data_IF_931132985493
#
_entry.id   IF_931132985493
#
_cell.length_a   1.000
_cell.length_b   1.000
_cell.length_c   1.000
_cell.angle_alpha   90.00
_cell.angle_beta   90.00
_cell.angle_gamma   90.00
#
_symmetry.space_group_name_H-M   'P 1'
#
loop_
_entity.id
_entity.type
_entity.pdbx_description
1 polymer ?
#
# COMPACT_ATOMS: atom_id res chain seq x y z
N UNK A 1 1.62 4.59 5.28
CA UNK A 1 0.00 4.86 4.44
C UNK A 1 0.16 4.23 3.01
N UNK A 2 -1.62 3.45 2.83
CA UNK A 2 -1.52 2.58 1.35
C UNK A 2 -2.12 3.63 0.86
N UNK A 3 -1.69 3.12 -0.87
CA UNK A 3 -2.30 3.35 -2.05
C UNK A 3 -2.93 2.81 -2.58
N UNK A 4 -3.49 3.58 -3.69
CA UNK A 4 -3.75 2.49 -4.84
C UNK A 4 -3.04 2.18 -5.98
N UNK A 5 -2.85 1.42 -6.63
CA UNK A 5 -2.17 1.25 -7.90
C UNK A 5 -3.11 0.62 -9.19
N UNK A 6 -2.73 0.97 -9.96
CA UNK A 6 -3.26 0.24 -11.26
C UNK A 6 -2.49 0.59 -12.15
N UNK A 7 -2.82 -0.68 -13.48
CA UNK A 7 -2.18 -0.49 -14.22
C UNK A 7 -1.95 0.64 -15.36
N UNK A 8 -0.54 1.42 -15.79
CA UNK A 8 -0.22 2.32 -16.71
C UNK A 8 -0.78 2.86 -17.66
N UNK A 9 -1.37 1.60 -18.94
CA UNK A 9 -2.49 1.81 -18.98
C UNK A 9 -3.78 2.05 -19.18
N UNK A 10 -4.07 1.99 -18.00
CA UNK A 10 -5.68 2.16 -17.76
C UNK A 10 -6.14 3.51 -17.83
N UNK A 11 -7.30 4.04 -18.30
CA UNK A 11 -7.60 5.49 -18.62
C UNK A 11 -7.62 6.23 -17.74
N UNK A 12 -7.57 5.75 -16.22
CA UNK A 12 -7.52 6.74 -14.89
C UNK A 12 -6.73 6.77 -14.88
N UNK A 13 -5.24 6.18 -14.90
CA UNK A 13 -4.09 6.24 -14.98
C UNK A 13 -3.54 7.57 -15.57
N UNK A 14 -4.04 8.03 -16.49
CA UNK A 14 -4.05 9.24 -16.89
C UNK A 14 -3.94 10.58 -15.85
N UNK A 15 -4.72 10.44 -14.76
CA UNK A 15 -4.95 11.12 -13.74
C UNK A 15 -4.09 10.85 -12.66
N UNK A 16 -3.07 10.37 -12.41
CA UNK A 16 -1.85 10.01 -11.81
C UNK A 16 -0.58 11.33 -12.17
N UNK A 17 -0.26 11.43 -11.28
CA UNK A 17 0.63 13.12 -10.64
C UNK A 17 1.60 12.33 -11.79
N UNK A 18 2.61 13.47 -12.31
CA UNK A 18 4.11 13.41 -12.93
C UNK A 18 4.73 12.98 -11.74
N UNK A 19 6.18 12.18 -12.21
CA UNK A 19 7.02 11.62 -11.80
C UNK A 19 7.86 12.59 -10.74
N UNK A 20 7.66 12.10 -9.25
CA UNK A 20 8.35 13.63 -8.69
C UNK A 20 7.68 14.71 -8.09
N UNK A 21 5.99 15.21 -8.15
CA UNK A 21 4.98 15.17 -7.83
C UNK A 21 4.83 14.52 -6.61
N UNK A 22 3.33 15.09 -5.82
CA UNK A 22 2.59 14.49 -4.86
C UNK A 22 2.10 13.35 -5.69
N UNK A 23 1.61 12.26 -4.66
CA UNK A 23 0.60 11.26 -5.73
C UNK A 23 -1.08 12.25 -5.71
N UNK A 24 -1.52 11.99 -6.87
CA UNK A 24 -3.32 12.32 -7.12
C UNK A 24 -3.73 11.59 -6.31
N UNK A 25 -5.05 12.10 -5.61
CA UNK A 25 -5.99 11.44 -5.13
C UNK A 25 -7.03 10.49 -6.27
N UNK A 26 -7.51 9.50 -5.93
CA UNK A 26 -7.73 8.47 -6.35
C UNK A 26 -9.41 8.21 -5.61
N UNK A 27 -10.53 8.77 -6.03
CA UNK A 27 -11.88 7.60 -5.92
C UNK A 27 -11.68 6.55 -6.58
N UNK A 28 -11.87 5.67 -5.28
CA UNK A 28 -12.16 3.95 -5.59
C UNK A 28 -13.32 3.58 -6.60
N UNK A 29 -14.27 4.54 -6.48
CA UNK A 29 -15.41 4.67 -7.18
C UNK A 29 -15.40 4.70 -9.15
N UNK A 30 -14.18 5.18 -9.28
CA UNK A 30 -13.64 5.03 -10.28
C UNK A 30 -12.81 4.33 -11.20
N UNK A 31 -12.75 2.86 -10.36
CA UNK A 31 -12.11 1.81 -10.87
C UNK A 31 -13.39 0.57 -9.68
N UNK A 32 -14.12 1.30 -9.66
CA UNK A 32 -15.03 0.04 -8.43
C UNK A 32 -15.72 -0.99 -9.35
N UNK A 33 -15.24 -1.36 -10.54
CA UNK A 33 -15.96 -2.69 -11.82
C UNK A 33 -14.45 -3.63 -12.16
N UNK A 34 -13.04 -2.65 -11.82
CA UNK A 34 -12.46 -3.60 -12.35
C UNK A 34 -12.08 -4.72 -10.91
N UNK A 35 -11.25 -5.60 -11.81
CA UNK A 35 -10.63 -6.81 -10.73
C UNK A 35 -9.79 -6.13 -9.96
N UNK A 36 -9.75 -6.51 -8.94
CA UNK A 36 -8.44 -6.31 -7.68
C UNK A 36 -8.17 -7.58 -7.54
N UNK A 37 -6.78 -7.36 -7.04
CA UNK A 37 -5.93 -8.35 -6.00
C UNK A 37 -5.29 -7.86 -4.93
N UNK A 38 -5.52 -8.77 -3.95
CA UNK A 38 -5.36 -8.27 -2.46
C UNK A 38 -4.80 -8.90 -1.76
N UNK A 39 -4.34 -8.41 -0.21
CA UNK A 39 -3.87 -9.31 0.29
C UNK A 39 -4.82 -10.42 1.16
N UNK A 40 -4.19 -12.11 1.21
CA UNK A 40 -5.27 -12.94 1.80
C UNK A 40 -6.00 -12.08 3.36
N UNK A 41 -6.97 -13.03 3.53
CA UNK A 41 -8.18 -12.52 4.23
C UNK A 41 -7.44 -12.26 5.59
N UNK A 42 -6.69 -13.03 6.23
CA UNK A 42 -5.69 -13.40 7.82
C UNK A 42 -5.32 -12.00 7.77
N UNK A 43 -4.60 -11.32 6.82
CA UNK A 43 -3.93 -10.16 6.86
C UNK A 43 -4.42 -8.68 7.30
N UNK A 44 -3.90 -8.25 8.61
CA UNK A 44 -4.43 -7.11 8.85
C UNK A 44 -4.28 -6.05 7.81
N UNK A 45 -3.21 -5.58 6.77
CA UNK A 45 -3.89 -5.11 5.76
C UNK A 45 -4.79 -5.38 4.58
N UNK A 46 -5.32 -6.56 4.49
CA UNK A 46 -6.71 -7.38 4.11
C UNK A 46 -7.69 -6.20 5.17
N UNK A 47 -7.93 -6.28 5.95
CA UNK A 47 -8.56 -6.25 7.50
C UNK A 47 -8.91 -4.61 6.74
N UNK A 48 -7.72 -3.73 6.71
CA UNK A 48 -7.70 -2.05 6.16
C UNK A 48 -8.37 -2.11 4.90
N UNK A 49 -8.02 -2.56 4.25
CA UNK A 49 -8.48 -2.50 2.33
C UNK A 49 -10.19 -2.60 2.91
N UNK A 50 -10.84 -3.89 3.23
CA UNK A 50 -11.91 -3.82 3.37
C UNK A 50 -12.80 -2.76 4.19
N UNK A 51 -12.18 -2.00 5.20
CA UNK A 51 -12.54 -0.51 5.39
C UNK A 51 -12.69 -0.01 4.64
N UNK A 52 -11.59 0.42 3.88
CA UNK A 52 -11.40 1.60 2.42
C UNK A 52 -12.35 1.24 1.66
N UNK A 53 -12.77 -0.32 0.99
CA UNK A 53 -13.83 -0.47 0.25
C UNK A 53 -15.38 -0.16 0.40
N UNK A 54 -15.46 -0.79 2.03
CA UNK A 54 -16.53 -0.48 2.76
C UNK A 54 -17.17 1.02 2.81
N UNK A 55 -16.18 2.11 2.83
CA UNK A 55 -16.32 3.39 3.14
C UNK A 55 -16.39 3.92 1.98
N UNK A 56 -16.28 3.55 0.83
CA UNK A 56 -16.23 3.53 -0.46
C UNK A 56 -17.80 3.55 -0.80
N UNK A 57 -18.41 2.57 -0.23
CA UNK A 57 -19.65 2.42 -0.37
C UNK A 57 -19.79 0.79 -1.72
N UNK A 58 -18.63 0.22 -2.06
CA UNK A 58 -19.18 -0.96 -2.83
C UNK A 58 -18.03 -2.12 -1.83
N UNK A 59 -18.30 -3.51 -2.43
CA UNK A 59 -17.60 -4.35 -2.79
C UNK A 59 -16.63 -4.77 -3.88
N UNK A 60 -15.19 -4.62 -3.78
CA UNK A 60 -14.29 -5.14 -4.62
C UNK A 60 -14.74 -6.29 -5.19
N UNK A 61 -14.64 -6.26 -6.70
CA UNK A 61 -14.00 -7.89 -7.20
C UNK A 61 -13.03 -8.71 -7.11
N UNK A 62 -13.00 -8.98 -6.70
CA UNK A 62 -11.50 -10.08 -6.04
C UNK A 62 -11.18 -11.13 -6.60
N UNK A 63 -9.85 -10.74 -8.05
CA UNK A 63 -9.55 -11.66 -8.65
C UNK A 63 -8.78 -12.97 -8.00
N UNK A 64 -7.76 -12.38 -7.37
CA UNK A 64 -6.66 -13.17 -6.40
C UNK A 64 -6.52 -12.36 -5.35
N UNK A 65 -6.19 -13.20 -4.70
CA UNK A 65 -5.55 -13.20 -3.71
C UNK A 65 -4.27 -13.60 -2.73
N UNK A 66 -3.19 -12.77 -2.40
CA UNK A 66 -1.68 -13.30 -1.82
C UNK A 66 -0.87 -12.92 -0.50
N UNK A 67 -0.34 -13.69 -0.30
CA UNK A 67 0.16 -13.38 1.03
C UNK A 67 1.64 -12.11 0.81
N UNK A 68 1.42 -12.17 -0.43
CA UNK A 68 3.21 -11.50 -0.97
C UNK A 68 3.00 -9.71 -1.53
N UNK A 69 3.11 -8.93 -0.77
CA UNK A 69 2.65 -7.63 -1.99
C UNK A 69 3.51 -7.15 -2.84
N UNK A 70 4.71 -7.75 -2.82
CA UNK A 70 5.33 -7.62 -3.89
C UNK A 70 5.11 -8.53 -5.11
N UNK A 71 4.47 -9.33 -5.18
CA UNK A 71 3.71 -10.61 -6.23
C UNK A 71 2.37 -9.54 -6.38
N UNK A 72 1.74 -8.72 -5.35
CA UNK A 72 0.22 -8.07 -5.88
C UNK A 72 0.87 -7.02 -7.26
N UNK A 73 2.06 -6.22 -6.91
CA UNK A 73 2.47 -5.30 -7.48
C UNK A 73 3.06 -5.99 -9.10
N UNK A 74 3.60 -6.44 -8.84
CA UNK A 74 4.12 -7.67 -9.99
C UNK A 74 2.41 -7.77 -11.26
N UNK A 75 1.35 -8.18 -10.35
CA UNK A 75 0.55 -8.63 -11.08
C UNK A 75 -0.53 -7.33 -11.74
N UNK A 76 -0.37 -6.38 -11.02
CA UNK A 76 -1.03 -5.19 -11.52
C UNK A 76 -0.34 -4.64 -12.41
N UNK A 77 1.11 -4.70 -12.62
CA UNK A 77 2.32 -4.47 -13.86
C UNK A 77 1.82 -5.05 -14.55
N UNK A 78 1.46 -6.35 -14.58
CA UNK A 78 0.93 -7.44 -16.21
C UNK A 78 -0.33 -6.88 -16.10
N UNK A 79 -0.76 -5.68 -15.97
CA UNK A 79 -2.07 -5.37 -16.68
C UNK A 79 -3.41 -6.14 -16.47
N UNK A 80 -3.72 -6.69 -15.53
CA UNK A 80 -4.90 -8.01 -15.36
C UNK A 80 -5.30 -6.97 -14.42
N UNK A 81 -5.17 -6.37 -13.40
CA UNK A 81 -6.02 -5.90 -11.82
C UNK A 81 -5.70 -4.66 -11.66
N UNK A 82 -6.46 -4.30 -10.76
CA UNK A 82 -5.50 -3.10 -9.34
C UNK A 82 -5.32 -3.59 -7.91
N UNK A 83 -4.63 -2.99 -7.30
CA UNK A 83 -4.17 -3.30 -6.09
C UNK A 83 -4.31 -2.31 -5.07
N UNK A 84 -4.39 -2.25 -3.66
CA UNK A 84 -3.83 -1.55 -2.61
C UNK A 84 -2.88 -2.27 -1.80
N UNK A 85 -1.85 -1.40 -1.57
CA UNK A 85 -0.67 -1.65 -1.23
C UNK A 85 0.10 -0.42 0.06
N UNK A 86 0.66 -0.79 0.54
CA UNK A 86 1.96 0.19 1.12
C UNK A 86 2.80 0.68 0.15
N UNK A 87 2.98 1.89 0.46
CA UNK A 87 3.60 3.18 -0.08
C UNK A 87 5.00 2.83 -0.45
N UNK A 88 5.49 1.78 0.43
CA UNK A 88 6.76 1.49 0.16
C UNK A 88 7.45 0.85 -0.82
N UNK A 89 6.32 0.08 -1.38
CA UNK A 89 6.29 -1.06 -2.42
C UNK A 89 6.60 -0.44 -3.73
N UNK A 90 6.41 0.61 -3.89
CA UNK A 90 5.88 1.31 -5.29
C UNK A 90 7.21 2.99 -5.06
N UNK A 91 8.16 2.71 -4.10
CA UNK A 91 9.56 3.75 -4.31
C UNK A 91 10.19 3.42 -5.32
N UNK A 92 9.98 2.40 -5.95
CA UNK A 92 10.72 2.40 -7.62
C UNK A 92 10.24 2.81 -8.60
N UNK A 93 10.02 4.06 -9.02
CA UNK A 93 9.38 4.27 -10.18
C UNK A 93 9.52 3.75 -11.09
N UNK A 94 8.22 2.93 -11.68
CA UNK A 94 7.94 2.08 -12.87
C UNK A 94 6.73 2.91 -13.91
N UNK A 95 7.21 2.89 -15.05
CA UNK A 95 6.56 3.32 -16.55
C UNK A 95 5.11 2.35 -16.33
N UNK A 96 4.56 1.42 -15.90
CA UNK A 96 4.40 -0.11 -15.77
C UNK A 96 2.82 0.45 -14.73
N UNK A 97 2.95 1.13 -13.95
CA UNK A 97 1.98 1.89 -12.79
C UNK A 97 1.62 2.99 -12.58
N UNK A 98 0.65 3.21 -12.37
CA UNK A 98 0.43 4.62 -12.20
C UNK A 98 -0.20 4.49 -10.18
N UNK A 99 0.30 5.23 -9.89
CA UNK A 99 0.32 5.55 -7.96
C UNK A 99 -1.20 6.45 -7.60
N UNK A 100 -1.90 6.88 -6.89
CA UNK A 100 -2.73 7.11 -5.87
C UNK A 100 -2.56 7.11 -4.69
N UNK A 101 -2.67 8.57 -3.93
CA UNK A 101 -3.48 8.50 -2.87
C UNK A 101 -4.69 7.84 -2.63
N UNK A 102 -5.21 7.37 -1.21
CA UNK A 102 -6.39 7.15 -0.93
C UNK A 102 -7.23 8.07 -0.12
N UNK A 103 -8.25 8.66 -0.28
CA UNK A 103 -9.32 9.47 0.32
C UNK A 103 -9.11 9.51 1.77
N UNK A 104 -8.45 9.90 2.82
CA UNK A 104 -8.44 9.83 4.47
C UNK A 104 -6.85 9.28 4.67
N UNK A 105 -6.32 9.02 3.85
CA UNK A 105 -4.82 8.54 4.21
C UNK A 105 -4.20 7.65 4.58
N UNK A 106 -5.48 6.60 4.67
CA UNK A 106 -5.43 5.27 5.14
C UNK A 106 -3.44 4.76 5.34
N UNK A 107 -3.75 4.61 6.81
CA UNK A 107 -2.12 3.96 7.17
C UNK A 107 -2.47 2.73 8.31
N UNK A 108 -1.29 2.43 8.50
CA UNK A 108 -1.31 1.75 9.62
C UNK A 108 0.39 1.35 9.98
N UNK A 109 0.18 1.02 11.39
CA UNK A 109 1.84 0.92 12.23
C UNK A 109 2.19 -0.21 12.23
N UNK A 110 3.89 -0.08 11.94
CA UNK A 110 4.52 -1.03 12.08
C UNK A 110 5.15 -0.81 13.34
N UNK A 111 4.89 -1.91 14.57
CA UNK A 111 5.17 -1.21 15.63
C UNK A 111 6.20 -2.79 15.92
N UNK A 112 7.56 -2.61 17.40
CA UNK A 112 7.86 -2.95 18.08
C UNK A 112 7.87 -3.58 19.40
N UNK A 113 7.15 -4.79 20.07
CA UNK A 113 6.89 -4.89 20.81
C UNK A 113 7.80 -6.30 21.64
N UNK A 114 7.24 -5.84 22.84
CA UNK A 114 8.46 -6.35 24.03
C UNK A 114 7.87 -6.61 25.29
N UNK A 115 8.63 -7.59 25.98
CA UNK A 115 7.86 -7.72 27.57
C UNK A 115 8.66 -6.80 28.43
N UNK A 116 7.88 -5.91 29.32
CA UNK A 116 8.08 -5.09 30.16
C UNK A 116 8.71 -5.53 31.18
N UNK A 117 8.99 -6.52 31.69
CA UNK A 117 9.36 -7.13 32.81
C UNK A 117 10.98 -7.56 32.06
N UNK A 118 10.96 -7.98 31.09
CA UNK A 118 11.85 -8.64 30.62
C UNK A 118 13.61 -7.84 30.48
N UNK A 119 14.60 -8.90 30.58
CA UNK A 119 15.58 -8.54 29.79
C UNK A 119 16.04 -8.61 28.30
N UNK A 120 15.77 -6.65 27.85
CA UNK A 120 16.20 -6.52 26.72
C UNK A 120 17.61 -6.09 26.79
N UNK A 121 18.51 -7.01 25.75
CA UNK A 121 19.95 -7.31 25.04
C UNK A 121 20.13 -6.02 24.68
N UNK A 122 21.36 -5.96 24.93
CA UNK A 122 22.69 -4.69 24.11
C UNK A 122 22.08 -4.58 22.29
N UNK A 123 22.27 -5.63 22.08
CA UNK A 123 21.56 -5.78 19.91
C UNK A 123 20.34 -5.68 19.81
N UNK A 124 19.58 -6.10 20.57
CA UNK A 124 18.08 -5.45 20.47
C UNK A 124 17.78 -4.31 20.33
N UNK A 125 18.11 -3.60 21.97
CA UNK A 125 17.70 -2.37 21.96
C UNK A 125 19.10 -0.81 20.51
N UNK A 126 19.93 -1.98 20.57
CA UNK A 126 20.30 -1.15 19.11
C UNK A 126 19.70 -1.67 17.71
N UNK A 127 19.06 -2.46 17.61
CA UNK A 127 18.39 -3.19 16.75
C UNK A 127 16.91 -2.37 16.38
N UNK A 128 16.57 -2.08 17.27
CA UNK A 128 15.48 -0.98 18.04
C UNK A 128 15.56 0.19 17.36
N UNK A 129 16.66 0.67 17.93
CA UNK A 129 17.05 2.26 17.69
C UNK A 129 17.39 2.28 15.88
N UNK A 130 18.18 1.20 15.55
CA UNK A 130 18.27 1.56 14.07
C UNK A 130 17.56 1.00 13.16
N UNK A 131 16.20 0.18 13.20
CA UNK A 131 15.10 -0.01 12.72
C UNK A 131 13.89 1.91 12.61
N UNK A 132 14.11 1.94 14.12
CA UNK A 132 13.49 3.89 13.92
C UNK A 132 14.20 4.64 13.51
N UNK A 133 15.21 4.86 13.55
CA UNK A 133 16.15 5.72 12.72
C UNK A 133 16.06 5.85 11.34
N UNK A 134 15.65 4.51 10.87
CA UNK A 134 15.83 4.08 9.30
C UNK A 134 14.56 4.48 8.81
N UNK A 135 13.68 3.66 9.59
CA UNK A 135 11.55 4.11 9.27
C UNK A 135 11.90 5.82 9.30
N UNK A 136 12.57 6.54 9.86
CA UNK A 136 12.01 7.61 10.09
C UNK A 136 12.76 8.81 8.85
N UNK A 137 13.55 8.02 8.17
CA UNK A 137 14.37 8.37 7.10
C UNK A 137 13.40 8.16 5.75
N UNK A 138 12.49 6.88 5.55
CA UNK A 138 11.60 6.73 4.69
C UNK A 138 10.34 7.43 5.04
N UNK A 139 10.31 8.11 5.64
CA UNK A 139 8.78 8.57 5.66
C UNK A 139 8.14 9.75 4.67
N UNK A 140 7.24 9.66 4.39
CA UNK A 140 6.60 9.72 3.27
C UNK A 140 6.03 11.23 3.06
N UNK A 141 7.20 11.94 3.33
CA UNK A 141 6.72 13.59 3.02
C UNK A 141 7.22 13.94 1.65
N UNK A 142 7.03 13.47 0.64
CA UNK A 142 7.53 13.10 -0.82
C UNK A 142 6.22 12.30 -1.29
N UNK A 143 4.91 11.97 -0.79
CA UNK A 143 4.09 11.25 -1.35
C UNK A 143 3.12 12.10 -1.71
#
# INVERSE_FOLDING_TARGET
>A
ELIAIIPAVHPVAQKAAPPGEPLATLDLNEIRYEPFVLMDRNSTLRSLCDQIFARSGFQPNVLFESNNTAGIVSLVKSTICCGIVPWYYTRIPSDELACFRLPGHPSWDITVSYPTTGYLSTGAREFIRLASKWWKTIQPDQI
#
